data_IF_625367703615
#
_entry.id   IF_625367703615
#
_cell.length_a   1.000
_cell.length_b   1.000
_cell.length_c   1.000
_cell.angle_alpha   90.00
_cell.angle_beta   90.00
_cell.angle_gamma   90.00
#
_symmetry.space_group_name_H-M   'P 1'
#
loop_
_entity.id
_entity.type
_entity.pdbx_description
1 polymer ?
#
# COMPACT_ATOMS: atom_id res chain seq x y z
N UNK A 1 5.87 14.84 -25.80
CA UNK A 1 4.66 14.72 -24.84
C UNK A 1 5.49 14.48 -23.58
N UNK A 2 6.19 15.67 -22.79
CA UNK A 2 6.93 15.70 -21.71
C UNK A 2 6.40 14.95 -20.42
N UNK A 3 5.78 13.97 -19.99
CA UNK A 3 5.93 13.37 -18.59
C UNK A 3 6.14 14.28 -17.05
N UNK A 4 5.25 15.07 -17.10
CA UNK A 4 5.72 15.84 -15.72
C UNK A 4 5.86 14.97 -14.59
N UNK A 5 6.84 15.28 -13.34
CA UNK A 5 6.92 14.54 -12.16
C UNK A 5 5.65 14.43 -11.75
N UNK A 6 4.67 15.41 -11.47
CA UNK A 6 3.75 15.90 -10.83
C UNK A 6 2.69 15.23 -11.63
N UNK A 7 2.22 14.42 -13.07
CA UNK A 7 1.13 13.97 -13.47
C UNK A 7 1.40 12.30 -13.13
N UNK A 8 2.84 12.54 -13.42
CA UNK A 8 2.74 10.57 -13.37
C UNK A 8 2.70 10.04 -11.52
N UNK A 9 3.05 11.20 -10.81
CA UNK A 9 2.94 10.87 -9.56
C UNK A 9 0.81 10.64 -8.95
N UNK A 10 0.34 11.55 -10.05
CA UNK A 10 -1.12 11.86 -9.34
C UNK A 10 -1.31 10.03 -9.71
N UNK A 11 -1.21 9.80 -10.72
CA UNK A 11 -1.69 8.14 -11.19
C UNK A 11 -1.17 7.04 -10.57
N UNK A 12 0.07 7.09 -10.38
CA UNK A 12 0.64 5.90 -9.86
C UNK A 12 0.51 5.90 -7.83
N UNK A 13 -0.05 7.23 -7.47
CA UNK A 13 -0.06 6.78 -6.12
C UNK A 13 -1.01 6.15 -5.91
N UNK A 14 -2.71 6.12 -6.60
CA UNK A 14 -3.41 5.69 -6.25
C UNK A 14 -3.40 3.76 -6.69
N UNK A 15 -2.20 3.75 -7.70
CA UNK A 15 -2.76 2.27 -8.09
C UNK A 15 -1.32 1.68 -6.77
N UNK A 16 -0.31 2.40 -6.53
CA UNK A 16 0.26 1.77 -5.44
C UNK A 16 -0.08 1.90 -3.81
N UNK A 17 -1.42 2.83 -3.61
CA UNK A 17 -1.79 2.53 -2.60
C UNK A 17 -2.86 1.73 -2.60
N UNK A 18 -3.39 1.13 -3.40
CA UNK A 18 -4.19 0.11 -3.74
C UNK A 18 -4.03 -0.93 -2.81
N UNK A 19 -2.94 -1.58 -3.20
CA UNK A 19 -2.53 -3.30 -2.43
C UNK A 19 -2.07 -3.19 -1.21
N UNK A 20 -1.57 -1.53 -0.89
CA UNK A 20 -0.58 -1.46 0.22
C UNK A 20 -2.51 -1.34 1.46
N UNK A 21 -3.67 -0.60 0.94
CA UNK A 21 -4.50 -0.52 1.69
C UNK A 21 -5.62 -1.76 1.94
N UNK A 22 -5.46 -2.21 0.89
CA UNK A 22 -5.81 -3.61 0.55
C UNK A 22 -5.25 -4.62 1.91
N UNK A 23 -4.13 -4.88 2.07
CA UNK A 23 -3.38 -5.50 2.82
C UNK A 23 -2.97 -5.08 4.09
N UNK A 24 -3.18 -3.77 4.33
CA UNK A 24 -3.43 -3.01 5.79
C UNK A 24 -5.01 -3.76 6.74
N UNK A 25 -5.63 -3.64 5.75
CA UNK A 25 -6.99 -3.46 6.46
C UNK A 25 -7.21 -4.99 6.32
N UNK A 26 -7.08 -6.11 5.37
CA UNK A 26 -7.27 -7.47 5.35
C UNK A 26 -6.67 -8.10 6.58
N UNK A 27 -5.32 -7.60 7.11
CA UNK A 27 -3.82 -7.60 8.16
C UNK A 27 -4.72 -7.26 9.23
N UNK A 28 -5.48 -5.96 9.04
CA UNK A 28 -5.87 -5.55 10.54
C UNK A 28 -7.37 -6.22 10.67
N UNK A 29 -8.09 -6.33 9.90
CA UNK A 29 -9.61 -7.27 10.00
C UNK A 29 -8.96 -8.42 10.93
N UNK A 30 -7.70 -9.11 10.26
CA UNK A 30 -8.07 -10.77 10.70
C UNK A 30 -7.66 -10.42 11.87
N UNK A 31 -6.31 -9.44 12.43
CA UNK A 31 -6.05 -9.14 13.79
C UNK A 31 -7.01 -9.03 14.76
N UNK A 32 -7.59 -7.83 14.45
CA UNK A 32 -9.48 -7.69 15.22
C UNK A 32 -10.03 -8.61 15.44
N UNK A 33 -10.25 -9.66 14.32
CA UNK A 33 -11.08 -11.36 14.86
C UNK A 33 -10.59 -11.71 15.72
N UNK A 34 -9.40 -12.23 15.23
CA UNK A 34 -8.86 -13.11 16.43
C UNK A 34 -8.33 -12.41 17.78
N UNK A 35 -8.31 -11.11 18.21
CA UNK A 35 -8.10 -10.81 19.33
C UNK A 35 -9.36 -10.95 20.19
N UNK A 36 -10.34 -11.27 19.31
CA UNK A 36 -11.90 -11.24 19.76
C UNK A 36 -11.99 -12.82 20.76
N UNK A 37 -11.11 -13.54 20.49
CA UNK A 37 -11.20 -15.39 20.39
C UNK A 37 -11.98 -15.83 19.26
N UNK A 38 -12.61 -14.94 18.08
CA UNK A 38 -12.94 -15.95 17.43
C UNK A 38 -11.86 -16.16 15.88
N UNK A 39 -11.99 -17.15 15.75
CA UNK A 39 -11.45 -17.90 14.53
C UNK A 39 -11.58 -17.06 13.19
N UNK A 40 -10.49 -16.66 12.69
CA UNK A 40 -10.64 -15.54 11.71
C UNK A 40 -10.98 -16.00 10.14
N UNK A 41 -11.93 -15.64 9.42
CA UNK A 41 -11.68 -16.48 7.70
C UNK A 41 -10.45 -16.45 7.42
N UNK A 42 -10.21 -17.94 6.65
CA UNK A 42 -8.55 -17.94 5.86
C UNK A 42 -8.98 -17.08 4.62
N UNK A 43 -9.79 -16.93 4.00
CA UNK A 43 -9.85 -15.77 2.75
C UNK A 43 -9.49 -14.37 3.15
N UNK A 44 -9.26 -14.20 4.34
CA UNK A 44 -9.05 -12.75 4.53
C UNK A 44 -7.40 -12.53 5.12
N UNK A 45 -6.93 -13.98 5.15
CA UNK A 45 -4.99 -14.35 4.65
C UNK A 45 -4.97 -14.36 3.25
N UNK A 46 -5.58 -14.90 2.52
CA UNK A 46 -5.53 -15.75 1.32
C UNK A 46 -5.99 -14.16 0.13
N UNK A 47 -6.79 -12.88 0.90
CA UNK A 47 -6.48 -11.55 0.39
C UNK A 47 -5.06 -10.62 0.40
N UNK A 48 -4.67 -11.13 1.87
CA UNK A 48 -3.29 -10.43 2.76
C UNK A 48 -2.27 -10.98 1.78
N UNK A 49 -2.27 -12.19 1.48
CA UNK A 49 -0.70 -12.68 0.35
C UNK A 49 -1.15 -12.08 -0.88
N UNK A 50 -2.53 -11.53 -1.18
CA UNK A 50 -2.11 -11.45 -2.82
C UNK A 50 -2.78 -12.64 -3.64
N UNK A 51 -3.22 -13.58 -3.06
CA UNK A 51 -4.09 -14.70 -3.69
C UNK A 51 -5.23 -14.62 -3.64
N UNK A 52 -5.61 -14.12 -5.00
CA UNK A 52 -7.54 -13.68 -5.26
C UNK A 52 -8.04 -14.98 -5.90
N UNK A 53 -8.48 -16.21 -5.66
CA UNK A 53 -8.39 -17.29 -5.98
C UNK A 53 -7.28 -17.96 -6.91
N UNK A 54 -8.18 -17.71 -8.07
CA UNK A 54 -7.59 -18.36 -9.38
C UNK A 54 -6.32 -17.53 -9.26
N UNK A 55 -6.13 -16.29 -9.39
CA UNK A 55 -5.17 -15.50 -9.13
C UNK A 55 -4.42 -15.62 -8.57
N UNK A 56 -2.82 -16.32 -8.42
CA UNK A 56 -2.23 -16.08 -7.10
C UNK A 56 -0.98 -15.36 -7.79
N UNK A 57 -0.95 -14.03 -6.86
CA UNK A 57 0.45 -12.74 -6.91
C UNK A 57 1.03 -13.41 -6.19
N UNK A 58 0.83 -14.36 -4.88
CA UNK A 58 1.49 -14.33 -3.87
C UNK A 58 2.53 -14.43 -3.62
N UNK A 59 3.95 -15.15 -5.10
CA UNK A 59 5.42 -15.07 -5.23
C UNK A 59 5.97 -13.08 -5.20
N UNK A 60 5.05 -12.60 -5.85
CA UNK A 60 5.51 -10.81 -6.22
C UNK A 60 4.62 -9.46 -5.51
N UNK A 61 3.26 -10.63 -4.52
CA UNK A 61 2.81 -9.57 -3.59
C UNK A 61 3.72 -9.09 -3.21
N UNK A 62 4.82 -9.27 -2.07
CA UNK A 62 5.05 -8.99 -0.74
C UNK A 62 6.63 -7.76 -1.81
N UNK A 63 7.14 -7.96 -2.78
CA UNK A 63 7.63 -7.57 -3.69
C UNK A 63 7.00 -5.81 -4.46
N UNK A 64 5.83 -6.23 -5.11
CA UNK A 64 5.07 -5.31 -4.90
C UNK A 64 4.75 -4.37 -3.77
N UNK A 65 4.01 -4.83 -2.70
CA UNK A 65 3.73 -3.62 -1.38
C UNK A 65 5.65 -3.18 -1.22
N UNK A 66 6.40 -3.61 -1.07
CA UNK A 66 7.24 -3.32 -0.53
C UNK A 66 8.05 -2.03 -1.89
N UNK A 67 7.83 -2.51 -2.93
CA UNK A 67 8.18 -1.50 -3.96
C UNK A 67 7.13 0.09 -3.89
N UNK A 68 5.57 -0.36 -3.68
CA UNK A 68 4.87 0.52 -3.77
C UNK A 68 4.88 1.05 -1.91
N UNK A 69 5.38 0.86 -1.20
CA UNK A 69 6.00 1.46 0.38
C UNK A 69 6.87 2.31 0.16
N UNK A 70 7.86 1.92 -0.74
CA UNK A 70 8.92 2.49 -0.88
C UNK A 70 8.85 4.05 -1.78
N UNK A 71 7.86 3.75 -2.96
CA UNK A 71 7.84 5.17 -3.56
C UNK A 71 6.61 5.87 -2.17
N UNK A 72 5.84 5.82 -1.98
CA UNK A 72 4.54 5.71 -1.23
C UNK A 72 5.21 6.88 0.13
N UNK A 73 6.52 6.38 0.68
CA UNK A 73 7.21 6.76 1.77
C UNK A 73 8.33 7.50 1.31
N UNK A 74 9.01 7.29 0.09
CA UNK A 74 9.89 8.28 -0.45
C UNK A 74 9.12 9.64 -0.90
N UNK A 75 8.14 9.53 -1.61
CA UNK A 75 7.17 10.91 -2.35
C UNK A 75 6.74 11.68 -1.21
N UNK A 76 6.44 11.14 0.17
CA UNK A 76 5.62 11.59 1.23
C UNK A 76 6.94 12.45 1.73
N UNK A 77 8.43 12.15 2.31
CA UNK A 77 9.05 12.60 2.66
C UNK A 77 9.49 13.60 1.98
N UNK A 78 9.58 13.30 0.67
CA UNK A 78 10.07 15.15 -0.35
C UNK A 78 9.26 15.95 -0.38
N UNK A 79 7.78 15.62 -0.33
CA UNK A 79 7.10 16.53 -0.38
C UNK A 79 6.92 17.32 1.28
N UNK A 80 7.46 16.35 2.63
CA UNK A 80 7.56 17.25 3.71
C UNK A 80 8.49 17.86 3.77
N UNK A 81 9.57 17.49 3.44
CA UNK A 81 10.81 18.30 3.41
C UNK A 81 11.07 19.44 2.05
N UNK A 82 10.08 19.53 1.22
CA UNK A 82 9.65 20.79 0.60
C UNK A 82 8.94 22.14 1.06
N UNK A 83 7.93 21.31 1.96
CA UNK A 83 6.80 22.27 2.22
C UNK A 83 7.49 23.43 3.45
N UNK A 84 8.47 22.06 4.73
CA UNK A 84 9.46 23.20 5.74
C UNK A 84 10.39 23.84 4.92
N UNK A 85 10.83 23.87 4.28
CA UNK A 85 11.74 24.72 3.07
C UNK A 85 11.08 25.90 2.56
N UNK A 86 9.74 25.59 2.10
CA UNK A 86 9.10 26.96 1.77
C UNK A 86 8.45 27.99 2.70
N UNK A 87 8.76 27.58 3.76
CA UNK A 87 8.19 28.86 4.98
C UNK A 87 9.60 29.38 5.36
N UNK A 88 10.06 30.10 4.92
CA UNK A 88 11.26 31.51 5.67
C UNK A 88 10.48 32.66 6.74
N UNK A 89 10.08 32.28 7.32
CA UNK A 89 9.54 33.53 8.22
C UNK A 89 10.57 34.26 9.03
#
# INVERSE_FOLDING_TARGET
>A
MAWTPRSLHRSLVPLAAAPLVLTALTGSAYGAIESRGVEAPHWLMDLHQGEFGPLSLEPYYSVLLAVCTLVLVGSGVAMFMRTTRKNPS
#
